data_IF_499977328503
#
_entry.id   IF_499977328503
#
_cell.length_a   1.000
_cell.length_b   1.000
_cell.length_c   1.000
_cell.angle_alpha   90.00
_cell.angle_beta   90.00
_cell.angle_gamma   90.00
#
_symmetry.space_group_name_H-M   'P 1'
#
loop_
_entity.id
_entity.type
_entity.pdbx_description
1 polymer ?
#
# COMPACT_ATOMS: atom_id res chain seq x y z
N UNK A 1 -4.38 -12.69 1.15
CA UNK A 1 -4.54 -13.59 -0.49
C UNK A 1 -3.60 -12.52 -0.90
N UNK A 2 -3.02 -12.96 -1.74
CA UNK A 2 -2.38 -12.39 -3.46
C UNK A 2 -3.50 -11.85 -4.12
N UNK A 3 -3.10 -10.93 -4.12
CA UNK A 3 -3.80 -10.03 -5.35
C UNK A 3 -4.59 -10.96 -6.57
N UNK A 4 -5.81 -10.84 -6.80
CA UNK A 4 -6.21 -11.55 -8.26
C UNK A 4 -6.30 -10.45 -9.59
N UNK A 5 -5.66 -9.62 -9.24
CA UNK A 5 -5.39 -8.61 -10.75
C UNK A 5 -4.20 -8.70 -11.21
N UNK A 6 -4.28 -8.87 -12.31
CA UNK A 6 -2.69 -8.37 -13.51
C UNK A 6 -2.53 -6.93 -12.86
N UNK A 7 -1.04 -7.10 -13.13
CA UNK A 7 -0.37 -5.83 -12.75
C UNK A 7 -0.55 -4.79 -13.43
N UNK A 8 -0.88 -3.66 -13.27
CA UNK A 8 -1.39 -2.67 -14.15
C UNK A 8 -0.49 -2.05 -15.06
N UNK A 9 0.88 -2.27 -14.79
CA UNK A 9 2.16 -1.72 -15.61
C UNK A 9 2.10 -2.66 -16.30
N UNK A 10 2.41 -4.37 -16.01
CA UNK A 10 3.28 -5.10 -17.09
C UNK A 10 1.97 -6.12 -17.74
N UNK A 11 0.98 -5.85 -16.93
CA UNK A 11 -0.06 -6.99 -17.72
C UNK A 11 -0.41 -8.65 -16.85
N UNK A 12 0.90 -8.31 -15.69
CA UNK A 12 1.49 -10.13 -15.51
C UNK A 12 0.71 -10.38 -13.84
N UNK A 13 0.39 -11.31 -13.71
CA UNK A 13 -0.13 -11.82 -12.52
C UNK A 13 0.86 -12.49 -11.30
N UNK A 14 1.78 -11.56 -11.41
CA UNK A 14 3.08 -12.41 -10.17
C UNK A 14 3.45 -11.25 -9.53
N UNK A 15 3.22 -11.74 -7.97
CA UNK A 15 2.73 -10.66 -7.41
C UNK A 15 3.51 -11.75 -5.47
N UNK A 16 4.39 -10.39 -5.22
CA UNK A 16 5.11 -10.70 -3.91
C UNK A 16 4.60 -9.81 -2.56
N UNK A 17 4.38 -10.12 -1.88
CA UNK A 17 3.79 -9.68 -0.72
C UNK A 17 5.25 -9.56 -0.18
N UNK A 18 4.84 -8.71 0.57
CA UNK A 18 6.18 -7.22 1.07
C UNK A 18 5.98 -7.21 2.83
N UNK A 19 6.71 -8.22 3.76
CA UNK A 19 6.40 -8.39 5.11
C UNK A 19 6.60 -7.47 6.40
N UNK A 20 7.05 -5.97 5.24
CA UNK A 20 8.07 -5.28 6.50
C UNK A 20 7.08 -3.54 6.25
N UNK A 21 6.24 -3.54 5.60
CA UNK A 21 5.45 -2.49 5.14
C UNK A 21 3.93 -2.87 5.44
N UNK A 22 3.10 -2.67 6.30
CA UNK A 22 1.77 -3.18 6.26
C UNK A 22 1.22 -1.91 6.64
N UNK A 23 1.61 -1.00 7.17
CA UNK A 23 1.43 0.47 8.29
C UNK A 23 1.23 1.77 7.22
N UNK A 24 -0.01 2.40 6.82
CA UNK A 24 0.47 3.72 6.76
C UNK A 24 -0.52 5.10 7.68
N UNK A 25 0.04 5.95 7.96
CA UNK A 25 -0.02 6.45 8.81
C UNK A 25 -1.30 7.35 8.25
N UNK A 26 -2.12 7.95 9.28
CA UNK A 26 -3.48 8.76 8.29
C UNK A 26 -2.83 10.25 8.58
N UNK A 27 -2.66 10.91 7.28
CA UNK A 27 -2.19 12.62 7.34
C UNK A 27 -3.38 13.19 7.13
N UNK A 28 -3.50 13.88 7.95
CA UNK A 28 -4.64 15.15 7.80
C UNK A 28 -3.84 16.43 7.44
N UNK A 29 -4.42 17.45 6.60
CA UNK A 29 -3.75 18.56 5.98
C UNK A 29 -4.59 19.67 6.87
N UNK A 30 -3.79 20.20 7.22
CA UNK A 30 -3.73 21.74 8.15
C UNK A 30 -3.77 22.87 7.30
N UNK A 31 -4.28 24.01 8.21
CA UNK A 31 -3.95 25.59 7.46
C UNK A 31 -2.18 25.90 7.26
N UNK A 32 -2.05 26.62 6.14
CA UNK A 32 -0.42 27.56 6.50
C UNK A 32 0.34 25.93 5.90
N UNK A 33 -0.16 24.89 4.72
CA UNK A 33 0.82 24.18 4.20
C UNK A 33 1.19 22.94 5.86
N UNK A 34 0.60 22.71 6.54
CA UNK A 34 1.44 22.03 7.57
C UNK A 34 0.63 20.88 7.82
N UNK A 35 1.14 20.02 8.33
CA UNK A 35 0.37 18.23 8.13
C UNK A 35 0.48 17.94 9.53
N UNK A 36 -0.26 16.96 9.66
CA UNK A 36 -0.20 16.15 11.24
C UNK A 36 -0.52 14.70 10.77
N UNK A 37 0.40 13.74 11.17
CA UNK A 37 0.62 12.05 10.67
C UNK A 37 -0.16 11.22 12.05
N UNK A 38 -1.12 10.52 12.21
CA UNK A 38 -1.96 10.12 13.53
C UNK A 38 -1.14 8.43 13.35
N UNK A 39 0.21 8.39 14.01
CA UNK A 39 1.29 6.82 13.71
C UNK A 39 0.37 5.87 14.67
N UNK A 40 -0.56 5.78 15.47
CA UNK A 40 -1.14 5.57 16.18
C UNK A 40 -2.51 4.94 15.53
N UNK A 41 -3.53 5.82 14.96
CA UNK A 41 -4.57 5.22 13.84
C UNK A 41 -4.46 5.38 12.85
N UNK A 42 -3.57 4.75 11.61
CA UNK A 42 -3.28 3.98 10.42
C UNK A 42 -3.61 2.80 10.38
N UNK A 43 -3.60 2.95 8.86
CA UNK A 43 -4.63 1.80 8.33
C UNK A 43 -3.33 0.83 7.53
N UNK A 44 -4.14 -0.59 8.40
CA UNK A 44 -3.58 -1.95 7.53
C UNK A 44 -3.16 -2.22 6.60
N UNK A 45 -2.41 -2.21 5.54
CA UNK A 45 -2.44 -2.09 4.12
C UNK A 45 -1.44 -3.17 3.92
N UNK A 46 -1.61 -4.30 2.88
CA UNK A 46 -0.73 -5.54 2.14
C UNK A 46 -0.20 -4.69 1.03
N UNK A 47 1.01 -4.33 0.86
CA UNK A 47 2.10 -4.03 -0.25
C UNK A 47 1.90 -5.26 -1.01
N UNK A 48 2.15 -5.18 -1.95
CA UNK A 48 2.52 -6.29 -3.08
C UNK A 48 3.40 -5.70 -4.61
N UNK A 49 4.53 -6.41 -4.53
CA UNK A 49 5.41 -5.99 -5.66
C UNK A 49 5.00 -7.01 -6.82
N UNK A 50 5.09 -6.06 -8.14
CA UNK A 50 5.05 -6.97 -9.01
C UNK A 50 6.17 -7.85 -9.49
N UNK A 51 6.39 -9.59 -9.59
CA UNK A 51 7.68 -9.99 -9.93
C UNK A 51 8.95 -9.30 -10.82
N UNK A 52 7.60 -8.95 -12.10
CA UNK A 52 8.46 -8.79 -13.13
C UNK A 52 9.03 -7.43 -13.79
N UNK A 53 8.52 -7.05 -13.00
CA UNK A 53 8.28 -4.79 -13.67
C UNK A 53 8.54 -4.41 -12.23
N UNK A 54 8.96 -4.57 -10.83
CA UNK A 54 8.82 -4.02 -9.78
C UNK A 54 7.46 -3.28 -9.16
N UNK A 55 6.79 -2.88 -10.20
CA UNK A 55 5.64 -2.02 -9.42
C UNK A 55 4.77 -2.70 -8.03
N UNK A 56 4.49 -1.47 -7.72
CA UNK A 56 3.91 -1.73 -6.45
C UNK A 56 2.69 -1.69 -6.01
N UNK A 57 2.00 -2.28 -5.57
CA UNK A 57 0.38 -1.65 -5.15
C UNK A 57 -0.12 -1.75 -3.52
N UNK A 58 -0.53 -1.01 -2.86
CA UNK A 58 -1.19 -1.30 -1.64
C UNK A 58 -2.58 -1.45 -1.90
N UNK A 59 -2.68 -2.51 -1.06
CA UNK A 59 -4.11 -3.33 -0.87
C UNK A 59 -5.15 -3.16 0.30
N UNK A 60 -6.07 -1.71 0.70
CA UNK A 60 -6.37 -1.86 2.08
C UNK A 60 -7.22 -3.40 2.67
N UNK A 61 -6.59 -3.80 3.47
CA UNK A 61 -7.67 -4.77 4.48
C UNK A 61 -8.27 -4.32 5.71
N UNK A 62 -9.45 -4.44 5.44
CA UNK A 62 -10.45 -4.41 6.22
C UNK A 62 -10.44 -4.79 7.92
N UNK A 63 -10.39 -4.37 8.74
CA UNK A 63 -9.87 -5.28 10.18
C UNK A 63 -10.87 -6.16 10.64
#
# INVERSE_FOLDING_TARGET
MPPKIACPNCGLNEWLENPELHYLPRVEALDEGKYVADTTNGIHVKIWRCNNCMYLMHFWEPD
#
